data_IF_804612060830
#
_entry.id   IF_804612060830
#
_cell.length_a   1.000
_cell.length_b   1.000
_cell.length_c   1.000
_cell.angle_alpha   90.00
_cell.angle_beta   90.00
_cell.angle_gamma   90.00
#
_symmetry.space_group_name_H-M   'P 1'
#
loop_
_entity.id
_entity.type
_entity.pdbx_description
1 polymer ?
#
# COMPACT_ATOMS: atom_id res chain seq x y z
N UNK A 1 4.28 -20.93 -3.52
CA UNK A 1 4.39 -20.11 -2.63
C UNK A 1 2.69 -19.45 -2.74
N UNK A 2 2.04 -20.03 -1.93
CA UNK A 2 0.64 -19.80 -2.17
C UNK A 2 0.45 -18.02 -1.59
N UNK A 3 -0.45 -17.42 -2.40
CA UNK A 3 -1.18 -16.04 -1.87
C UNK A 3 -1.40 -15.94 -0.74
N UNK A 4 -2.01 -16.96 0.00
CA UNK A 4 -2.52 -17.07 1.53
C UNK A 4 -1.68 -17.35 2.40
N UNK A 5 -0.62 -17.80 1.78
CA UNK A 5 0.57 -17.47 2.88
C UNK A 5 1.71 -16.27 2.59
N UNK A 6 1.64 -15.93 1.35
CA UNK A 6 1.88 -14.13 0.91
C UNK A 6 1.54 -13.47 2.56
N UNK A 7 0.38 -13.42 2.71
CA UNK A 7 -0.46 -12.54 3.59
C UNK A 7 -0.14 -13.06 5.03
N UNK A 8 -0.59 -13.81 5.13
CA UNK A 8 -0.61 -14.39 6.68
C UNK A 8 0.91 -14.52 7.00
N UNK A 9 1.78 -15.26 6.34
CA UNK A 9 3.43 -15.05 7.15
C UNK A 9 3.68 -13.63 6.89
N UNK A 10 5.18 -13.44 7.48
CA UNK A 10 5.82 -12.07 7.71
C UNK A 10 7.07 -12.37 6.49
N UNK A 11 6.34 -12.08 5.70
CA UNK A 11 7.83 -12.33 4.43
C UNK A 11 8.49 -11.16 4.50
N UNK A 12 10.26 -11.29 4.34
CA UNK A 12 11.07 -9.91 4.00
C UNK A 12 10.40 -9.44 2.92
N UNK A 13 10.13 -10.22 1.30
CA UNK A 13 9.19 -9.29 0.00
C UNK A 13 8.40 -8.15 0.82
N UNK A 14 7.38 -8.83 1.76
CA UNK A 14 6.67 -7.39 1.94
C UNK A 14 7.30 -6.03 2.57
N UNK A 15 7.94 -6.35 4.11
CA UNK A 15 9.20 -5.57 3.79
C UNK A 15 9.81 -4.70 3.20
N UNK A 16 10.94 -5.27 2.50
CA UNK A 16 10.92 -4.41 1.59
C UNK A 16 10.49 -4.13 0.23
N UNK A 17 9.54 -4.66 -0.12
CA UNK A 17 8.06 -4.05 -1.16
C UNK A 17 7.71 -2.48 0.13
N UNK A 18 7.03 -2.20 1.13
CA UNK A 18 6.71 -1.48 1.81
C UNK A 18 7.82 -0.39 2.41
N UNK A 19 9.04 -0.80 2.52
CA UNK A 19 10.55 0.17 2.65
C UNK A 19 10.46 0.66 1.16
N UNK A 20 10.68 0.21 -0.12
CA UNK A 20 10.98 1.04 -1.47
C UNK A 20 9.68 1.92 -1.63
N UNK A 21 8.46 1.51 -1.06
CA UNK A 21 7.44 2.26 -1.48
C UNK A 21 7.45 3.58 -0.53
N UNK A 22 7.90 3.28 0.83
CA UNK A 22 7.87 4.32 1.66
C UNK A 22 9.18 5.60 0.97
N UNK A 23 10.22 5.13 0.54
CA UNK A 23 11.50 5.67 0.15
C UNK A 23 11.10 6.32 -0.94
N UNK A 24 10.02 5.66 -2.30
CA UNK A 24 9.89 6.36 -3.28
C UNK A 24 8.42 7.77 -3.17
N UNK A 25 7.70 7.75 -2.05
CA UNK A 25 6.99 9.00 -1.40
C UNK A 25 7.84 9.81 -0.96
N UNK A 26 9.04 9.93 -0.51
CA UNK A 26 9.83 10.86 0.46
C UNK A 26 10.55 11.25 -0.69
N UNK A 27 10.78 10.51 -1.88
CA UNK A 27 11.55 11.50 -2.91
C UNK A 27 10.57 12.17 -3.76
N UNK A 28 9.64 12.02 -3.77
CA UNK A 28 8.37 12.42 -4.40
C UNK A 28 7.95 13.90 -3.47
N UNK A 29 7.39 13.90 -1.93
CA UNK A 29 7.41 14.51 -1.29
C UNK A 29 8.49 15.61 -1.41
N UNK A 30 9.80 15.51 -1.09
CA UNK A 30 10.85 16.28 -1.65
C UNK A 30 11.20 16.79 -2.90
N UNK A 31 10.63 16.57 -3.95
CA UNK A 31 10.58 16.99 -5.08
C UNK A 31 9.64 18.14 -4.90
N UNK A 32 8.78 17.61 -4.77
CA UNK A 32 7.16 18.81 -4.44
C UNK A 32 7.54 19.88 -3.45
N UNK A 33 8.22 19.39 -2.40
CA UNK A 33 8.55 20.81 -1.72
C UNK A 33 9.57 21.66 -2.33
N UNK A 34 10.74 21.29 -3.34
CA UNK A 34 11.39 22.10 -4.20
C UNK A 34 11.06 22.90 -4.77
N UNK A 35 9.57 22.25 -5.41
CA UNK A 35 9.43 22.87 -6.83
C UNK A 35 7.87 23.75 -6.22
N UNK A 36 7.98 23.99 -4.47
CA UNK A 36 6.68 25.05 -4.00
C UNK A 36 5.37 24.57 -4.34
N UNK A 37 5.30 23.06 -4.64
CA UNK A 37 3.82 22.14 -4.91
C UNK A 37 3.33 21.91 -3.28
N UNK A 38 4.12 21.75 -2.39
CA UNK A 38 3.85 21.07 -0.97
C UNK A 38 2.97 21.28 -0.54
N UNK A 39 1.54 20.60 -0.83
CA UNK A 39 0.34 21.07 0.35
C UNK A 39 0.41 20.24 1.37
N UNK A 40 -0.11 20.49 1.98
CA UNK A 40 -0.83 19.65 3.40
C UNK A 40 -1.52 18.35 3.28
N UNK A 41 -2.58 18.54 2.25
CA UNK A 41 -3.64 17.98 1.71
C UNK A 41 -2.42 16.00 0.88
N UNK A 42 -1.42 16.96 0.15
CA UNK A 42 -0.57 15.45 -0.98
C UNK A 42 -0.24 15.05 0.27
N UNK A 43 0.72 15.35 1.40
CA UNK A 43 1.34 14.87 2.39
C UNK A 43 0.70 13.93 3.86
N UNK A 44 -0.96 14.71 3.37
CA UNK A 44 -1.64 13.91 4.06
C UNK A 44 -2.28 12.11 3.18
N UNK A 45 -2.46 12.61 2.17
CA UNK A 45 -2.77 11.41 1.17
C UNK A 45 -1.79 10.99 1.00
N UNK A 46 -0.45 10.81 1.09
CA UNK A 46 0.51 10.02 0.68
C UNK A 46 0.96 9.49 2.28
N UNK A 47 0.81 10.00 3.52
CA UNK A 47 0.41 8.94 4.94
C UNK A 47 -0.55 8.21 4.78
N UNK A 48 -1.56 8.69 4.40
CA UNK A 48 -2.87 8.04 4.62
C UNK A 48 -2.64 6.48 3.43
N UNK A 49 -2.34 6.61 2.01
CA UNK A 49 -2.44 5.51 1.23
C UNK A 49 -1.62 4.28 1.29
N UNK A 50 0.09 5.01 2.02
CA UNK A 50 0.90 4.15 2.41
C UNK A 50 -0.01 3.08 3.29
N UNK A 51 -0.39 3.92 4.34
CA UNK A 51 -0.48 2.92 5.49
C UNK A 51 -2.08 2.17 5.27
N UNK A 52 -2.92 2.47 4.24
CA UNK A 52 -3.92 1.75 4.03
C UNK A 52 -2.92 0.45 3.23
N UNK A 53 -2.14 0.57 2.54
CA UNK A 53 -1.46 -0.68 1.47
C UNK A 53 -0.21 -1.46 2.75
N UNK A 54 -0.23 -1.14 3.81
CA UNK A 54 0.68 -2.00 4.98
C UNK A 54 -0.70 -2.36 5.35
N UNK A 55 -1.57 -2.16 5.72
CA UNK A 55 -2.34 -2.89 6.34
C UNK A 55 -2.89 -3.61 5.37
N UNK A 56 -3.46 -3.65 4.42
CA UNK A 56 -3.58 -4.80 4.03
C UNK A 56 -2.47 -6.00 3.47
N UNK A 57 -1.12 -5.60 3.05
CA UNK A 57 -0.17 -6.26 2.98
C UNK A 57 0.30 -7.30 4.49
N UNK A 58 -0.05 -6.33 5.80
CA UNK A 58 0.14 -7.25 6.95
C UNK A 58 -0.84 -7.62 7.06
N UNK A 59 -2.06 -8.44 6.57
CA UNK A 59 -3.05 -9.02 7.09
C UNK A 59 -3.97 -8.93 8.51
N UNK A 60 -4.03 -7.07 8.28
CA UNK A 60 -4.72 -6.93 9.02
C UNK A 60 -6.42 -6.76 9.11
N UNK A 61 -6.66 -6.81 10.45
CA UNK A 61 -8.59 -6.55 10.24
C UNK A 61 -8.81 -5.30 9.92
N UNK A 62 -8.98 -5.12 8.48
CA UNK A 62 -10.10 -3.79 8.40
C UNK A 62 -11.62 -3.84 8.47
N UNK A 63 -12.37 -3.12 8.87
CA UNK A 63 -13.84 -3.17 8.51
C UNK A 63 -14.28 -3.93 7.31
N UNK A 64 -13.96 -3.47 6.03
CA UNK A 64 -14.13 -4.07 4.78
C UNK A 64 -13.05 -5.42 4.77
N UNK A 65 -12.20 -5.41 5.12
CA UNK A 65 -11.63 -7.23 4.90
C UNK A 65 -11.02 -7.84 6.11
N UNK A 66 -11.83 -9.03 6.34
CA UNK A 66 -11.35 -9.85 7.51
C UNK A 66 -9.61 -10.41 7.72
N UNK A 67 -9.13 -10.90 8.26
CA UNK A 67 -7.99 -10.88 8.39
C UNK A 67 -7.95 -12.95 7.51
N UNK A 68 -7.27 -12.86 6.94
CA UNK A 68 -7.02 -14.15 5.88
C UNK A 68 -6.62 -15.11 7.18
N UNK A 69 -7.14 -16.30 7.76
CA UNK A 69 -7.10 -17.07 8.42
C UNK A 69 -7.01 -18.50 7.85
N UNK A 70 -6.37 -19.61 8.22
CA UNK A 70 -6.07 -21.10 7.73
C UNK A 70 -7.24 -21.46 7.10
N UNK A 71 -8.55 -21.09 7.33
CA UNK A 71 -10.01 -21.59 6.65
C UNK A 71 -10.81 -20.59 6.10
N UNK A 72 -9.32 -19.59 5.75
CA UNK A 72 -9.70 -18.66 4.76
C UNK A 72 -10.29 -19.31 3.13
N UNK A 73 -11.13 -18.76 2.34
CA UNK A 73 -11.17 -19.25 0.84
C UNK A 73 -10.08 -19.17 0.14
N UNK A 74 -9.65 -19.13 -0.69
CA UNK A 74 -9.00 -18.57 -2.06
C UNK A 74 -9.19 -17.53 -2.63
N UNK A 75 -10.75 -17.62 -2.73
CA UNK A 75 -11.16 -16.38 -2.92
C UNK A 75 -11.14 -14.98 -2.41
N UNK A 76 -10.91 -15.51 -0.76
CA UNK A 76 -10.81 -14.09 -0.21
C UNK A 76 -9.36 -13.71 -0.36
N UNK A 77 -8.41 -14.69 -0.39
CA UNK A 77 -6.84 -14.19 -0.55
C UNK A 77 -6.88 -13.36 -2.05
N UNK A 78 -7.31 -13.72 -2.52
CA UNK A 78 -7.54 -13.21 -4.26
C UNK A 78 -8.05 -12.30 -4.30
N UNK A 79 -9.42 -11.69 -3.35
CA UNK A 79 -10.06 -10.60 -3.20
C UNK A 79 -8.77 -9.25 -3.10
N UNK A 80 -7.84 -9.94 -1.83
CA UNK A 80 -7.21 -9.02 -0.96
C UNK A 80 -6.41 -8.66 -1.68
N UNK A 81 -5.49 -9.68 -2.41
CA UNK A 81 -4.61 -9.04 -3.21
C UNK A 81 -4.99 -8.39 -4.74
N UNK A 82 -5.88 -8.49 -5.68
CA UNK A 82 -7.18 -7.45 -6.21
C UNK A 82 -6.89 -5.95 -5.84
N UNK A 83 -7.04 -6.07 -4.35
CA UNK A 83 -7.46 -4.83 -3.74
C UNK A 83 -5.83 -4.29 -3.39
N UNK A 84 -5.29 -5.00 -3.28
CA UNK A 84 -3.70 -4.74 -2.76
C UNK A 84 -2.90 -3.92 -3.90
N UNK A 85 -3.17 -4.23 -5.10
CA UNK A 85 -2.86 -3.94 -6.85
C UNK A 85 -3.70 -2.75 -7.06
N UNK A 86 -4.72 -2.55 -6.80
CA UNK A 86 -6.01 -1.69 -6.92
C UNK A 86 -5.52 -0.34 -6.52
N UNK A 87 -5.07 -0.57 -4.57
CA UNK A 87 -4.41 0.41 -4.10
C UNK A 87 -3.19 1.07 -4.44
N UNK A 88 -2.25 0.13 -4.69
CA UNK A 88 -1.04 0.55 -5.05
C UNK A 88 -0.71 1.44 -6.50
N UNK A 89 -2.00 1.18 -7.83
CA UNK A 89 -1.66 1.86 -8.95
C UNK A 89 -2.05 2.51 -8.44
N UNK A 90 -3.51 3.01 -7.93
CA UNK A 90 -4.50 4.53 -7.65
C UNK A 90 -3.39 5.51 -7.31
N UNK A 91 -2.57 4.82 -6.30
CA UNK A 91 -1.91 5.51 -4.77
C UNK A 91 -0.38 6.25 -5.80
N UNK A 92 0.26 5.31 -6.62
CA UNK A 92 1.37 5.60 -7.95
C UNK A 92 0.66 6.76 -8.79
N UNK A 93 -0.34 6.66 -9.08
CA UNK A 93 -1.51 7.39 -10.52
C UNK A 93 -1.37 8.88 -9.62
N UNK A 94 -1.68 8.69 -8.76
CA UNK A 94 -2.25 10.01 -7.52
C UNK A 94 -0.97 10.67 -7.40
N UNK A 95 0.15 10.08 -7.04
CA UNK A 95 1.12 10.43 -6.47
C UNK A 95 1.90 11.40 -7.98
N UNK A 96 2.29 10.95 -8.79
CA UNK A 96 2.44 10.88 -10.21
C UNK A 96 1.81 12.48 -10.95
N UNK A 97 0.42 12.18 -10.81
CA UNK A 97 -0.44 12.75 -11.31
C UNK A 97 0.02 14.74 -10.54
N UNK A 98 -0.12 14.58 -9.14
CA UNK A 98 0.73 15.85 -8.37
C UNK A 98 1.39 16.43 -9.02
N UNK A 99 2.86 16.34 -9.87
CA UNK A 99 3.43 16.54 -10.42
C UNK A 99 3.82 17.03 -11.89
N UNK A 100 2.86 16.04 -12.79
CA UNK A 100 1.96 16.86 -14.50
C UNK A 100 1.23 18.13 -13.83
#
# INVERSE_FOLDING_TARGET
MSIKDFFMKDYPSKRYFLISLALFMLIMALIAYFEGKLGFEYVFSLIAGYALIFFILKNTALPLFPPLTEKSSDANAMARTTIAIVYILAFITLTISYFL
#
